data_IF_181817618031
#
_entry.id   IF_181817618031
#
_cell.length_a   1.000
_cell.length_b   1.000
_cell.length_c   1.000
_cell.angle_alpha   90.00
_cell.angle_beta   90.00
_cell.angle_gamma   90.00
#
_symmetry.space_group_name_H-M   'P 1'
#
loop_
_entity.id
_entity.type
_entity.pdbx_description
1 polymer ?
#
# COMPACT_ATOMS: atom_id res chain seq x y z
N UNK A 1 14.23 18.50 -1.06
CA UNK A 1 14.83 20.22 -1.40
C UNK A 1 14.12 21.10 -2.00
N UNK A 2 13.23 21.01 -2.56
CA UNK A 2 11.87 21.98 -2.79
C UNK A 2 11.05 22.38 -1.69
N UNK A 3 10.94 21.63 -1.20
CA UNK A 3 10.16 22.04 0.21
C UNK A 3 10.75 23.19 1.44
N UNK A 4 12.17 22.53 1.27
CA UNK A 4 13.36 23.26 2.23
C UNK A 4 13.30 24.43 1.62
N UNK A 5 13.66 24.90 0.52
CA UNK A 5 13.77 25.90 -0.41
C UNK A 5 12.43 27.02 0.00
N UNK A 6 11.36 26.52 -0.47
CA UNK A 6 9.82 27.10 -0.01
C UNK A 6 10.15 28.18 1.87
N UNK A 7 9.98 26.75 2.21
CA UNK A 7 10.44 27.37 4.03
C UNK A 7 10.90 28.24 4.55
N UNK A 8 12.30 28.71 3.66
CA UNK A 8 13.15 29.50 4.03
C UNK A 8 12.74 30.71 3.98
N UNK A 9 11.66 31.50 3.08
CA UNK A 9 11.00 32.43 2.06
C UNK A 9 9.75 32.56 3.13
N UNK A 10 9.20 31.68 3.88
CA UNK A 10 7.70 31.86 4.13
C UNK A 10 7.27 32.03 5.72
N UNK A 11 6.55 32.59 6.13
CA UNK A 11 6.49 32.85 7.61
C UNK A 11 5.46 31.69 7.83
N UNK A 12 5.33 31.53 9.67
CA UNK A 12 4.33 30.30 9.95
C UNK A 12 3.18 30.24 9.60
N UNK A 13 2.52 31.25 9.21
CA UNK A 13 0.83 31.52 8.87
C UNK A 13 1.51 31.40 7.62
N UNK A 14 2.32 31.44 6.33
CA UNK A 14 2.11 31.13 4.85
C UNK A 14 2.56 29.91 5.12
N UNK A 15 3.51 29.07 5.65
CA UNK A 15 4.07 27.37 5.77
C UNK A 15 2.97 26.53 6.04
N UNK A 16 1.89 26.87 7.02
CA UNK A 16 0.82 26.47 7.45
C UNK A 16 -0.16 25.83 5.95
N UNK A 17 -0.55 27.65 5.35
CA UNK A 17 -1.56 27.74 4.66
C UNK A 17 -0.92 26.66 3.29
N UNK A 18 0.63 26.65 2.94
CA UNK A 18 1.47 25.83 2.21
C UNK A 18 1.10 24.03 2.09
N UNK A 19 1.44 23.96 3.62
CA UNK A 19 1.01 22.57 4.03
C UNK A 19 -0.38 21.88 3.85
N UNK A 20 -1.47 22.86 4.10
CA UNK A 20 -2.90 22.92 3.52
C UNK A 20 -3.11 22.33 1.65
N UNK A 21 -2.37 23.36 1.19
CA UNK A 21 -2.53 23.00 0.05
C UNK A 21 -1.72 22.47 -0.76
N UNK A 22 -0.68 21.25 0.09
CA UNK A 22 -0.05 20.57 -0.43
C UNK A 22 -0.84 19.14 -0.13
N UNK A 23 -1.30 19.12 0.74
CA UNK A 23 -2.65 18.20 1.40
C UNK A 23 -4.14 18.32 0.57
N UNK A 24 -4.37 19.12 0.27
CA UNK A 24 -5.49 19.88 -0.63
C UNK A 24 -5.30 18.42 -1.57
N UNK A 25 -3.94 19.09 -2.85
CA UNK A 25 -3.54 18.47 -4.06
C UNK A 25 -3.29 16.89 -3.84
N UNK A 26 -2.68 16.53 -2.56
CA UNK A 26 -2.84 15.13 -2.43
C UNK A 26 -4.04 14.13 -2.51
N UNK A 27 -5.27 14.76 -1.55
CA UNK A 27 -6.65 14.37 -1.70
C UNK A 27 -7.31 15.16 -3.05
N UNK A 28 -6.90 15.51 -3.84
CA UNK A 28 -6.95 15.11 -5.42
C UNK A 28 -6.79 14.48 -6.41
N UNK A 29 -5.34 14.01 -5.92
CA UNK A 29 -4.82 12.72 -6.64
C UNK A 29 -5.08 11.27 -5.67
N UNK A 30 -6.11 11.12 -4.51
CA UNK A 30 -6.14 9.94 -4.34
C UNK A 30 -7.43 9.14 -4.77
N UNK A 31 -8.56 9.81 -5.63
CA UNK A 31 -9.04 8.93 -6.44
C UNK A 31 -8.37 7.83 -7.44
N UNK A 32 -6.84 8.03 -7.31
CA UNK A 32 -6.12 6.96 -8.06
C UNK A 32 -5.86 5.62 -7.31
N UNK A 33 -6.70 5.34 -6.24
CA UNK A 33 -6.62 3.82 -5.63
C UNK A 33 -8.24 3.30 -6.46
N UNK A 34 -8.87 4.41 -7.30
CA UNK A 34 -9.99 3.79 -8.05
C UNK A 34 -9.54 3.13 -9.05
N UNK A 35 -8.14 3.55 -9.70
CA UNK A 35 -7.90 3.03 -10.49
C UNK A 35 -6.75 1.74 -10.32
N UNK A 36 -7.95 0.62 -10.55
CA UNK A 36 -7.34 -0.99 -10.06
C UNK A 36 -7.50 -1.84 -11.44
N UNK A 37 -6.81 -2.96 -11.12
CA UNK A 37 -7.07 -3.33 -12.23
C UNK A 37 -7.70 -4.67 -11.49
N UNK A 38 -8.76 -5.30 -11.98
CA UNK A 38 -9.22 -6.90 -11.56
C UNK A 38 -8.36 -7.51 -11.90
N UNK A 39 -8.38 -8.28 -10.97
CA UNK A 39 -7.72 -10.10 -11.30
C UNK A 39 -8.40 -10.58 -12.21
N UNK A 40 -7.46 -11.85 -12.84
CA UNK A 40 -8.62 -12.68 -13.88
C UNK A 40 -9.09 -13.62 -12.77
N UNK A 41 -10.85 -13.55 -12.36
CA UNK A 41 -11.54 -14.60 -11.74
C UNK A 41 -11.09 -16.02 -11.43
N UNK A 42 -11.14 -16.67 -10.76
CA UNK A 42 -10.31 -18.03 -9.92
C UNK A 42 -11.35 -19.00 -10.43
N UNK A 43 -11.45 -20.02 -11.18
CA UNK A 43 -12.56 -20.85 -11.03
C UNK A 43 -12.83 -21.85 -10.09
N UNK A 44 -13.75 -21.93 -9.48
CA UNK A 44 -14.37 -22.99 -8.55
C UNK A 44 -14.07 -21.86 -7.20
N UNK A 45 -13.49 -20.94 -7.19
CA UNK A 45 -13.61 -20.12 -6.09
C UNK A 45 -13.89 -18.28 -6.15
N UNK A 46 -14.00 -18.10 -6.89
CA UNK A 46 -14.46 -16.77 -7.29
C UNK A 46 -15.44 -16.74 -8.30
N UNK A 47 -15.28 -17.72 -9.36
CA UNK A 47 -16.79 -18.07 -10.39
C UNK A 47 -16.96 -19.24 -10.34
N UNK A 48 -17.80 -19.54 -11.12
CA UNK A 48 -18.27 -20.65 -11.17
C UNK A 48 -17.31 -21.46 -12.47
N UNK A 49 -17.14 -22.43 -12.74
CA UNK A 49 -16.41 -22.98 -14.18
C UNK A 49 -17.46 -22.86 -15.48
N UNK A 50 -16.43 -22.33 -16.39
CA UNK A 50 -16.82 -21.98 -17.75
C UNK A 50 -17.87 -23.04 -18.26
N UNK A 51 -18.91 -22.81 -19.03
CA UNK A 51 -19.99 -23.15 -19.17
C UNK A 51 -20.35 -22.75 -20.41
N UNK A 52 -21.07 -23.81 -21.40
CA UNK A 52 -20.87 -23.23 -22.98
C UNK A 52 -22.41 -22.15 -23.30
N UNK A 53 -23.20 -22.06 -21.96
CA UNK A 53 -23.99 -21.16 -22.12
C UNK A 53 -24.41 -20.25 -21.09
N UNK A 54 -23.36 -19.59 -20.09
CA UNK A 54 -23.53 -18.52 -18.77
C UNK A 54 -24.30 -18.90 -17.85
N UNK A 55 -24.80 -20.42 -18.30
CA UNK A 55 -25.88 -21.09 -16.84
C UNK A 55 -25.06 -21.81 -16.57
N UNK A 56 -24.92 -22.48 -15.25
CA UNK A 56 -24.47 -23.64 -14.47
C UNK A 56 -25.01 -24.92 -15.26
N UNK A 57 -23.60 -25.99 -14.92
CA UNK A 57 -23.75 -27.02 -15.73
C UNK A 57 -24.69 -27.96 -15.48
N UNK A 58 -26.01 -27.98 -16.64
CA UNK A 58 -27.09 -28.80 -16.47
C UNK A 58 -26.50 -30.92 -16.77
N UNK A 59 -27.14 -31.58 -15.24
CA UNK A 59 -26.25 -32.69 -15.62
C UNK A 59 -26.71 -33.83 -16.78
N UNK A 60 -26.18 -34.04 -17.71
CA UNK A 60 -26.87 -35.09 -18.84
C UNK A 60 -26.69 -36.66 -18.04
N UNK A 61 -27.29 -36.58 -16.73
CA UNK A 61 -27.87 -37.66 -16.52
C UNK A 61 -28.72 -38.30 -15.22
N UNK A 62 -29.83 -39.24 -15.54
CA UNK A 62 -31.43 -39.62 -14.89
C UNK A 62 -30.91 -39.45 -13.60
N UNK A 63 -30.41 -39.15 -12.71
CA UNK A 63 -30.33 -39.63 -11.60
C UNK A 63 -30.10 -37.94 -10.74
N UNK A 64 -31.23 -37.85 -9.70
CA UNK A 64 -31.55 -37.14 -9.07
C UNK A 64 -30.97 -36.76 -7.85
N UNK A 65 -30.08 -35.20 -7.93
CA UNK A 65 -29.76 -34.25 -6.66
C UNK A 65 -28.39 -34.12 -6.79
N UNK A 66 -28.33 -32.84 -7.98
CA UNK A 66 -27.21 -31.68 -7.74
C UNK A 66 -27.87 -30.59 -8.49
N UNK A 67 -28.87 -30.08 -8.46
CA UNK A 67 -28.96 -28.54 -8.99
C UNK A 67 -27.85 -27.59 -8.59
N UNK A 68 -27.22 -27.51 -9.60
CA UNK A 68 -26.35 -26.31 -9.80
C UNK A 68 -27.21 -25.38 -9.69
N UNK A 69 -27.26 -24.81 -8.05
CA UNK A 69 -28.23 -23.79 -8.04
C UNK A 69 -27.25 -22.50 -8.33
N UNK A 70 -27.68 -21.71 -9.44
CA UNK A 70 -26.67 -20.67 -10.05
C UNK A 70 -26.23 -19.81 -8.56
N UNK A 71 -26.97 -19.37 -7.58
CA UNK A 71 -26.96 -18.88 -6.35
C UNK A 71 -26.41 -19.30 -5.18
N UNK A 72 -25.88 -21.14 -5.44
CA UNK A 72 -24.84 -21.69 -4.70
C UNK A 72 -23.66 -21.03 -5.12
N UNK A 73 -22.44 -21.52 -3.72
CA UNK A 73 -21.15 -20.92 -4.07
C UNK A 73 -20.34 -21.65 -4.93
N UNK A 74 -19.65 -20.89 -6.00
CA UNK A 74 -18.66 -21.88 -6.49
C UNK A 74 -17.75 -22.75 -5.60
N UNK A 75 -17.51 -23.78 -6.38
CA UNK A 75 -16.73 -24.93 -5.69
C UNK A 75 -15.47 -25.50 -6.80
N UNK A 76 -14.82 -25.90 -5.92
CA UNK A 76 -13.11 -26.64 -6.90
C UNK A 76 -13.15 -27.52 -7.62
N UNK A 77 -14.40 -28.83 -6.89
CA UNK A 77 -14.84 -29.94 -7.99
C UNK A 77 -15.97 -29.61 -8.55
N UNK A 78 -15.99 -29.91 -9.82
CA UNK A 78 -16.88 -29.93 -11.30
C UNK A 78 -16.92 -31.62 -11.88
N UNK A 79 -17.77 -31.69 -12.37
CA UNK A 79 -17.61 -32.79 -13.47
C UNK A 79 -16.58 -33.16 -14.45
N UNK A 80 -15.81 -32.02 -14.58
CA UNK A 80 -15.05 -31.56 -15.71
C UNK A 80 -13.66 -32.83 -14.87
N UNK A 81 -13.39 -32.08 -13.66
CA UNK A 81 -12.20 -32.54 -13.18
C UNK A 81 -12.70 -33.73 -12.15
N UNK A 82 -13.68 -34.38 -12.44
CA UNK A 82 -14.41 -35.81 -11.74
C UNK A 82 -12.95 -36.79 -12.00
N UNK A 83 -12.36 -37.08 -13.08
CA UNK A 83 -11.38 -38.09 -13.49
C UNK A 83 -9.97 -37.83 -12.63
N UNK A 84 -9.91 -36.67 -11.99
CA UNK A 84 -8.67 -36.68 -11.40
C UNK A 84 -8.88 -36.55 -9.65
N UNK A 85 -7.83 -36.99 -8.79
CA UNK A 85 -7.88 -36.75 -7.65
C UNK A 85 -7.05 -35.71 -6.73
N UNK A 86 -7.72 -34.52 -7.31
CA UNK A 86 -7.15 -32.91 -6.84
C UNK A 86 -7.32 -33.13 -5.27
N UNK A 87 -6.34 -32.36 -5.30
CA UNK A 87 -5.94 -32.19 -3.77
C UNK A 87 -6.56 -30.49 -3.33
N UNK A 88 -7.02 -30.26 -2.48
CA UNK A 88 -7.22 -28.61 -2.33
C UNK A 88 -6.11 -27.94 -1.42
N UNK A 89 -5.21 -28.24 -1.39
CA UNK A 89 -3.85 -28.71 -0.32
C UNK A 89 -2.41 -27.79 -1.91
N UNK A 90 -2.67 -28.41 -3.15
CA UNK A 90 -2.15 -28.32 -4.33
C UNK A 90 -2.49 -27.26 -5.14
N UNK A 91 -2.35 -25.80 -4.76
CA UNK A 91 -1.89 -24.70 -5.12
C UNK A 91 -1.33 -24.16 -6.43
N UNK A 92 -1.26 -24.56 -7.80
CA UNK A 92 -0.40 -24.48 -8.51
C UNK A 92 -1.24 -24.05 -9.61
N UNK A 93 -1.35 -22.29 -10.20
CA UNK A 93 -2.46 -21.60 -10.69
C UNK A 93 -2.36 -21.95 -12.42
N UNK A 94 -3.20 -22.29 -13.10
CA UNK A 94 -2.87 -22.10 -14.49
C UNK A 94 -3.73 -21.08 -15.02
N UNK A 95 -3.40 -20.78 -16.00
CA UNK A 95 -3.98 -19.79 -16.63
C UNK A 95 -4.36 -20.77 -18.13
N UNK A 96 -6.12 -20.56 -18.58
CA UNK A 96 -6.31 -21.08 -19.65
C UNK A 96 -6.77 -19.73 -20.36
N UNK A 97 -6.48 -19.49 -21.89
CA UNK A 97 -6.26 -18.48 -22.72
C UNK A 97 -7.29 -19.32 -23.83
N UNK A 98 -8.64 -18.98 -23.70
CA UNK A 98 -9.80 -19.27 -25.42
C UNK A 98 -9.67 -18.86 -26.32
N UNK A 99 -9.86 -18.56 -27.60
CA UNK A 99 -9.85 -18.47 -28.76
C UNK A 99 -10.46 -17.53 -28.44
N UNK A 100 -11.30 -16.47 -27.99
CA UNK A 100 -12.15 -15.55 -27.69
C UNK A 100 -11.40 -14.22 -27.03
N UNK A 101 -10.44 -14.41 -26.63
CA UNK A 101 -9.36 -13.73 -26.11
C UNK A 101 -9.56 -13.89 -24.85
N UNK A 102 -11.23 -14.32 -24.07
CA UNK A 102 -11.27 -14.48 -22.81
C UNK A 102 -10.24 -15.59 -22.00
N UNK A 103 -9.82 -14.60 -20.69
CA UNK A 103 -8.74 -15.60 -20.25
C UNK A 103 -9.53 -16.15 -18.59
N UNK A 104 -9.55 -17.16 -18.02
CA UNK A 104 -9.71 -18.03 -16.62
C UNK A 104 -9.00 -18.64 -15.94
N UNK A 105 -8.63 -18.40 -15.16
CA UNK A 105 -7.47 -18.88 -14.08
C UNK A 105 -8.21 -20.42 -13.12
N UNK A 106 -7.20 -21.14 -13.32
CA UNK A 106 -7.73 -22.18 -12.48
C UNK A 106 -6.82 -22.52 -11.42
N UNK A 107 -7.38 -23.62 -10.18
CA UNK A 107 -6.63 -23.62 -8.93
C UNK A 107 -5.35 -24.39 -9.29
N UNK A 108 -5.58 -25.63 -10.22
CA UNK A 108 -4.14 -26.26 -10.29
C UNK A 108 -4.00 -26.75 -11.51
N UNK A 109 -3.72 -27.35 -11.96
CA UNK A 109 -3.94 -28.13 -13.58
C UNK A 109 -4.86 -29.45 -13.37
N UNK A 110 -4.62 -29.93 -12.45
CA UNK A 110 -5.50 -30.84 -11.91
C UNK A 110 -7.35 -30.34 -12.02
N UNK A 111 -7.46 -29.35 -11.22
CA UNK A 111 -8.69 -28.80 -11.41
C UNK A 111 -9.17 -28.11 -12.45
N UNK A 112 -8.55 -27.88 -13.16
CA UNK A 112 -8.61 -27.71 -15.12
C UNK A 112 -8.47 -29.01 -15.75
N UNK A 113 -8.63 -30.40 -15.20
CA UNK A 113 -9.09 -31.59 -15.37
C UNK A 113 -8.26 -31.54 -17.12
N UNK A 114 -6.39 -31.32 -16.60
CA UNK A 114 -5.28 -31.92 -17.62
C UNK A 114 -4.60 -32.91 -16.92
N UNK A 115 -4.54 -33.76 -18.24
CA UNK A 115 -3.72 -34.92 -17.57
C UNK A 115 -2.34 -35.22 -17.02
N UNK A 116 -2.43 -33.83 -16.55
CA UNK A 116 -0.98 -33.62 -15.83
C UNK A 116 0.25 -33.45 -16.49
N UNK A 117 0.55 -33.82 -17.60
CA UNK A 117 1.82 -33.81 -18.78
C UNK A 117 2.12 -32.19 -18.48
N UNK A 118 2.73 -31.73 -18.08
CA UNK A 118 3.50 -30.36 -18.06
C UNK A 118 4.15 -30.12 -19.49
N UNK A 119 4.30 -29.95 -20.78
CA UNK A 119 5.44 -29.77 -21.53
C UNK A 119 6.23 -28.81 -21.43
N UNK A 120 7.54 -29.01 -20.75
CA UNK A 120 8.69 -28.49 -20.72
C UNK A 120 8.75 -27.35 -21.62
N UNK A 121 8.98 -27.54 -23.26
CA UNK A 121 9.78 -27.11 -24.25
C UNK A 121 8.61 -25.86 -24.59
N UNK A 122 6.92 -26.31 -25.08
CA UNK A 122 5.97 -25.34 -25.06
C UNK A 122 5.72 -24.47 -23.39
N UNK A 123 6.03 -24.87 -23.30
CA UNK A 123 5.48 -24.86 -21.22
C UNK A 123 3.87 -24.20 -21.07
N UNK A 124 3.66 -25.37 -21.58
CA UNK A 124 1.84 -25.58 -21.51
C UNK A 124 1.48 -27.14 -21.72
N UNK A 125 0.02 -27.00 -20.72
CA UNK A 125 -0.34 -27.99 -20.42
C UNK A 125 -1.29 -28.54 -21.18
N UNK A 126 -1.87 -29.99 -21.63
CA UNK A 126 -2.57 -30.69 -22.80
C UNK A 126 -3.93 -31.19 -21.81
N UNK A 127 -5.16 -31.38 -23.19
CA UNK A 127 -5.95 -32.58 -22.55
C UNK A 127 -6.43 -31.54 -21.17
N UNK A 128 -6.82 -30.53 -21.09
CA UNK A 128 -7.23 -30.17 -20.54
C UNK A 128 -9.30 -29.95 -20.27
N UNK A 129 -9.64 -31.01 -19.41
CA UNK A 129 -11.32 -30.91 -19.75
C UNK A 129 -12.56 -29.88 -19.28
N UNK A 130 -11.74 -29.11 -18.37
CA UNK A 130 -12.22 -28.41 -17.94
C UNK A 130 -12.41 -26.58 -18.13
N UNK A 131 -11.27 -26.39 -19.64
CA UNK A 131 -10.91 -25.59 -20.21
C UNK A 131 -12.26 -26.11 -21.71
N UNK A 132 -13.16 -25.87 -22.22
CA UNK A 132 -14.63 -25.74 -22.78
C UNK A 132 -13.93 -26.64 -23.86
N UNK A 133 -14.93 -27.19 -24.50
CA UNK A 133 -15.29 -28.43 -25.50
C UNK A 133 -15.92 -28.55 -26.62
N UNK A 134 -15.86 -28.07 -28.09
CA UNK A 134 -16.33 -28.56 -29.01
C UNK A 134 -16.82 -27.64 -29.94
N UNK A 135 -16.08 -27.14 -30.76
CA UNK A 135 -16.30 -26.87 -32.43
C UNK A 135 -14.97 -25.66 -33.02
N UNK A 136 -13.76 -26.31 -33.59
CA UNK A 136 -13.06 -25.89 -33.73
C UNK A 136 -11.66 -25.55 -33.15
N UNK A 137 -10.84 -25.69 -32.85
CA UNK A 137 -9.85 -24.92 -31.96
C UNK A 137 -10.23 -23.94 -30.72
N UNK A 138 -10.69 -23.45 -29.83
CA UNK A 138 -10.81 -22.90 -29.03
C UNK A 138 -10.13 -23.13 -27.74
N UNK A 139 -9.06 -24.04 -27.25
CA UNK A 139 -8.14 -23.81 -26.94
C UNK A 139 -7.24 -23.84 -27.58
N UNK A 140 -6.60 -22.26 -27.17
CA UNK A 140 -5.49 -21.84 -27.58
C UNK A 140 -4.07 -22.11 -26.81
N UNK A 141 -4.37 -22.25 -25.10
CA UNK A 141 -3.15 -22.01 -24.50
C UNK A 141 -3.63 -22.21 -23.62
N UNK A 142 -3.30 -23.30 -22.69
CA UNK A 142 -2.62 -23.42 -20.97
C UNK A 142 -1.73 -22.98 -20.95
N UNK A 143 -1.33 -22.31 -19.86
CA UNK A 143 0.34 -21.73 -19.32
C UNK A 143 0.34 -21.78 -18.25
N UNK A 144 1.45 -22.08 -17.27
CA UNK A 144 1.77 -22.09 -16.57
C UNK A 144 1.22 -20.69 -15.57
N UNK A 145 0.92 -20.65 -14.00
CA UNK A 145 0.73 -18.93 -13.84
C UNK A 145 -0.39 -18.44 -13.81
N UNK A 146 -0.25 -17.12 -13.63
CA UNK A 146 -1.82 -16.02 -13.37
C UNK A 146 -1.57 -15.83 -15.06
N UNK A 147 -2.72 -16.01 -15.64
CA UNK A 147 -3.41 -14.54 -16.73
C UNK A 147 -2.49 -13.51 -16.90
N UNK A 148 -1.89 -13.26 -17.98
CA UNK A 148 -1.48 -11.79 -18.58
C UNK A 148 -2.50 -10.84 -18.73
N UNK A 149 -1.95 -10.01 -17.63
CA UNK A 149 -3.48 -8.99 -17.34
C UNK A 149 -3.32 -7.81 -18.82
N UNK A 150 -4.12 -7.48 -19.53
CA UNK A 150 -4.33 -6.65 -20.37
C UNK A 150 -4.70 -5.16 -19.43
N UNK A 151 -4.33 -5.02 -18.69
CA UNK A 151 -5.26 -3.24 -17.91
C UNK A 151 -4.08 -2.10 -18.27
N UNK A 152 -4.72 -1.73 -19.15
CA UNK A 152 -3.83 -0.35 -19.43
C UNK A 152 -3.92 0.30 -18.12
N UNK A 153 -5.12 0.18 -16.98
CA UNK A 153 -5.27 0.90 -15.93
C UNK A 153 -3.32 0.94 -14.96
N UNK A 154 -2.94 0.27 -14.86
CA UNK A 154 -1.70 0.02 -14.13
C UNK A 154 -0.62 1.39 -14.87
N UNK A 155 -0.89 2.19 -15.78
CA UNK A 155 0.58 2.78 -16.49
C UNK A 155 -0.23 4.42 -15.79
N UNK A 156 -1.99 4.11 -15.44
CA UNK A 156 -2.46 5.56 -14.77
C UNK A 156 -2.53 5.60 -13.31
N UNK A 157 -2.31 4.31 -13.17
CA UNK A 157 -2.13 4.33 -11.51
C UNK A 157 -0.79 4.63 -11.07
N UNK A 158 0.44 4.13 -12.07
CA UNK A 158 1.62 4.51 -11.66
C UNK A 158 2.39 6.38 -12.12
N UNK A 159 1.35 6.58 -13.08
CA UNK A 159 1.41 7.88 -13.39
C UNK A 159 1.24 9.16 -12.21
N UNK A 160 -0.33 8.89 -11.34
CA UNK A 160 -0.98 9.15 -10.44
C UNK A 160 -0.67 9.12 -9.20
N UNK A 161 0.33 8.03 -9.00
CA UNK A 161 0.86 7.36 -7.66
C UNK A 161 2.30 8.60 -7.10
N UNK A 162 2.93 8.39 -8.25
CA UNK A 162 4.30 9.11 -8.14
C UNK A 162 4.05 10.94 -7.75
N UNK A 163 3.18 11.60 -8.48
CA UNK A 163 2.58 12.92 -8.06
C UNK A 163 1.78 12.71 -6.40
N UNK A 164 1.22 11.69 -6.37
CA UNK A 164 0.67 11.48 -4.95
C UNK A 164 2.14 11.65 -3.68
N UNK A 165 3.03 10.62 -4.22
CA UNK A 165 3.67 10.03 -3.28
C UNK A 165 4.76 11.55 -2.93
N UNK A 166 5.22 12.72 -3.77
CA UNK A 166 5.77 13.60 -3.63
C UNK A 166 4.86 14.73 -2.57
N UNK A 167 4.00 14.74 -3.51
CA UNK A 167 3.32 16.25 -2.20
C UNK A 167 2.63 14.94 -1.00
N UNK A 168 2.78 13.88 -0.65
CA UNK A 168 2.24 13.49 0.69
C UNK A 168 3.48 14.04 1.75
N UNK A 169 4.96 13.26 1.12
CA UNK A 169 6.03 13.29 1.67
C UNK A 169 6.93 14.80 1.47
N UNK A 170 6.11 16.03 0.55
CA UNK A 170 6.14 17.08 0.57
C UNK A 170 6.00 18.29 1.95
N UNK A 171 5.06 17.64 2.54
CA UNK A 171 4.17 18.24 3.46
C UNK A 171 5.37 18.13 5.10
N UNK A 172 6.20 17.06 5.00
CA UNK A 172 7.03 16.51 5.92
C UNK A 172 7.97 17.66 6.40
N UNK A 173 8.53 18.15 6.14
CA UNK A 173 9.70 19.11 5.92
C UNK A 173 8.80 20.63 6.35
N UNK A 174 7.94 20.92 5.73
CA UNK A 174 7.37 22.33 6.44
C UNK A 174 6.57 22.20 7.76
N UNK A 175 5.98 21.05 7.79
CA UNK A 175 5.37 20.71 9.10
C UNK A 175 6.63 20.94 10.54
N UNK A 176 8.13 20.26 10.44
CA UNK A 176 8.78 20.47 10.84
C UNK A 176 9.50 21.70 11.33
N UNK A 177 9.51 22.78 10.33
CA UNK A 177 9.88 23.80 9.99
C UNK A 177 8.95 24.66 10.71
N UNK A 178 7.88 24.52 10.47
CA UNK A 178 6.83 24.81 11.93
C UNK A 178 6.87 25.17 13.16
N UNK A 179 7.16 23.60 14.03
CA UNK A 179 7.68 23.27 15.14
C UNK A 179 8.72 23.78 15.53
N UNK A 180 9.78 24.04 14.82
CA UNK A 180 11.21 24.48 14.69
C UNK A 180 10.72 26.83 15.14
N UNK A 181 9.86 27.09 14.81
CA UNK A 181 9.63 28.44 14.98
C UNK A 181 9.11 29.05 15.87
N UNK A 182 8.09 27.69 16.03
CA UNK A 182 7.50 27.99 17.18
C UNK A 182 7.73 27.80 18.72
N UNK A 183 9.14 27.33 18.62
CA UNK A 183 9.71 27.27 19.53
C UNK A 183 11.33 27.49 19.47
N UNK A 184 11.61 27.92 21.09
CA UNK A 184 12.84 29.00 21.61
C UNK A 184 14.44 27.98 20.85
N UNK A 185 15.30 28.36 20.79
CA UNK A 185 16.51 27.84 20.01
C UNK A 185 17.20 26.75 21.09
N UNK A 186 16.45 26.74 22.03
CA UNK A 186 17.22 26.31 23.54
C UNK A 186 16.37 24.71 23.40
N UNK A 187 14.94 24.76 23.15
CA UNK A 187 13.86 23.62 23.46
C UNK A 187 13.64 22.75 22.37
N UNK A 188 14.38 23.00 20.87
CA UNK A 188 14.18 22.66 19.93
C UNK A 188 14.26 21.07 19.45
N UNK A 189 15.41 20.72 20.46
CA UNK A 189 15.84 19.52 19.80
C UNK A 189 14.64 18.24 20.97
N UNK A 190 14.29 19.03 22.25
CA UNK A 190 13.32 18.58 22.91
C UNK A 190 12.20 18.47 22.38
N UNK A 191 11.53 18.95 21.91
CA UNK A 191 10.43 19.23 21.05
C UNK A 191 9.87 18.26 19.73
N UNK A 192 11.19 18.30 18.67
CA UNK A 192 11.53 17.68 17.86
C UNK A 192 11.33 16.00 18.59
N UNK A 193 12.29 15.72 19.18
CA UNK A 193 11.89 14.70 20.27
C UNK A 193 10.48 14.15 20.64
N UNK A 194 10.15 15.16 21.06
CA UNK A 194 8.71 14.44 21.44
C UNK A 194 7.69 14.24 20.32
N UNK A 195 7.84 15.14 19.30
CA UNK A 195 7.19 15.48 17.90
C UNK A 195 7.31 13.84 17.55
N UNK A 196 8.56 13.50 17.34
CA UNK A 196 9.08 12.00 16.50
C UNK A 196 8.59 10.76 17.48
N UNK A 197 8.43 10.65 19.07
CA UNK A 197 7.90 9.76 19.71
C UNK A 197 6.42 9.62 19.17
N UNK A 198 5.62 10.83 19.45
CA UNK A 198 4.19 11.02 19.35
C UNK A 198 3.37 10.70 17.64
N UNK A 199 4.73 10.35 16.90
CA UNK A 199 4.52 10.00 15.48
C UNK A 199 4.54 8.52 15.99
N UNK A 200 5.61 8.10 15.99
CA UNK A 200 6.17 6.91 16.27
C UNK A 200 4.75 5.94 17.11
N UNK A 201 3.88 6.29 17.81
CA UNK A 201 3.33 6.10 18.62
C UNK A 201 1.88 6.14 17.79
N UNK A 202 1.15 7.25 17.49
CA UNK A 202 0.38 6.87 16.96
C UNK A 202 0.02 6.82 15.43
N UNK A 203 0.94 6.88 14.89
CA UNK A 203 1.40 6.85 13.37
C UNK A 203 2.17 4.85 12.75
N UNK A 204 3.71 5.19 13.14
CA UNK A 204 3.86 4.10 12.71
C UNK A 204 4.55 2.48 13.27
N UNK A 205 3.68 2.72 14.67
CA UNK A 205 2.97 1.50 15.58
C UNK A 205 1.99 0.85 14.37
N UNK A 206 0.96 1.75 14.66
CA UNK A 206 -0.70 1.45 14.73
C UNK A 206 -0.07 0.99 12.51
N UNK A 207 0.59 1.34 12.00
CA UNK A 207 0.24 1.32 10.56
C UNK A 207 0.19 0.07 10.22
N UNK A 208 1.45 -0.73 10.33
CA UNK A 208 1.96 -1.66 10.08
C UNK A 208 0.43 -2.86 10.58
N UNK A 209 -0.12 -2.83 11.35
CA UNK A 209 -1.20 -3.33 12.48
C UNK A 209 -2.56 -3.65 11.52
N UNK A 210 -2.58 -2.25 11.20
CA UNK A 210 -3.44 -1.79 9.93
C UNK A 210 -3.42 -2.57 8.81
N UNK A 211 -2.47 -2.38 8.13
CA UNK A 211 -1.94 -3.01 6.79
C UNK A 211 -2.04 -4.26 7.26
N UNK A 212 -1.59 -5.29 7.71
CA UNK A 212 -2.01 -6.60 8.06
C UNK A 212 -3.54 -6.55 8.05
N UNK A 213 -4.43 -6.16 9.02
CA UNK A 213 -5.69 -6.20 8.81
C UNK A 213 -6.63 -6.16 7.64
N UNK A 214 -5.74 -4.69 7.09
CA UNK A 214 -6.44 -4.96 5.15
C UNK A 214 -5.94 -5.97 4.80
N UNK A 215 -4.89 -6.71 4.10
CA UNK A 215 -5.09 -7.57 3.45
C UNK A 215 -5.36 -8.94 4.23
N UNK A 216 -5.71 -9.40 5.85
CA UNK A 216 -6.14 -10.78 6.19
C UNK A 216 -7.34 -10.20 5.25
N UNK A 217 -8.25 -8.96 5.80
CA UNK A 217 -9.83 -8.84 5.51
C UNK A 217 -9.94 -9.18 4.23
N UNK A 218 -9.36 -8.60 3.20
CA UNK A 218 -9.17 -8.72 1.49
C UNK A 218 -8.96 -10.20 1.59
N UNK A 219 -8.22 -11.25 1.72
CA UNK A 219 -7.96 -12.47 1.78
C UNK A 219 -9.69 -13.21 1.40
N UNK A 220 -9.61 -14.26 0.31
CA UNK A 220 -10.04 -14.85 -0.24
C UNK A 220 -10.00 -16.76 -0.08
N UNK A 221 -8.61 -16.63 -0.33
CA UNK A 221 -8.23 -18.15 -0.18
C UNK A 221 -7.27 -17.76 1.04
N UNK A 222 -7.10 -18.64 2.10
CA UNK A 222 -6.45 -18.72 2.88
C UNK A 222 -5.11 -20.59 2.23
N UNK A 223 -3.82 -20.95 2.07
CA UNK A 223 -3.33 -21.89 2.14
C UNK A 223 -3.72 -22.48 3.19
N UNK A 224 -3.52 -24.24 2.58
CA UNK A 224 -4.14 -25.16 3.45
C UNK A 224 -2.55 -26.33 3.46
N UNK A 225 -1.70 -26.32 4.49
CA UNK A 225 -1.10 -27.09 4.70
C UNK A 225 -1.30 -28.51 4.25
N UNK A 226 -0.92 -29.27 3.27
CA UNK A 226 -0.70 -30.80 3.06
C UNK A 226 -1.06 -31.80 4.32
N UNK A 227 0.78 -31.44 5.19
CA UNK A 227 0.94 -31.99 5.94
C UNK A 227 0.62 -31.95 7.24
N UNK A 228 0.39 -30.38 7.92
CA UNK A 228 -0.18 -30.08 9.23
C UNK A 228 -1.90 -30.11 9.15
N UNK A 229 -2.45 -29.84 8.01
CA UNK A 229 -3.96 -29.18 7.80
C UNK A 229 -4.13 -27.87 8.39
N UNK A 230 -2.91 -27.23 9.01
CA UNK A 230 -3.23 -25.78 9.61
C UNK A 230 -3.26 -24.66 8.16
N UNK A 231 -3.86 -23.50 8.86
CA UNK A 231 -4.20 -22.53 7.80
C UNK A 231 -3.00 -21.72 7.92
N UNK A 232 -2.67 -21.47 6.61
CA UNK A 232 -1.28 -20.99 6.40
C UNK A 232 -1.47 -19.29 5.86
N UNK A 233 -1.03 -18.78 4.96
CA UNK A 233 -0.78 -17.67 4.81
C UNK A 233 -1.72 -17.22 3.13
N UNK A 234 -2.69 -15.82 3.02
CA UNK A 234 -3.49 -15.73 2.05
C UNK A 234 -2.73 -15.85 0.76
N UNK A 235 -3.40 -16.78 -0.03
CA UNK A 235 -2.76 -16.94 -1.07
C UNK A 235 -3.53 -15.91 -2.54
N UNK A 236 -4.89 -15.76 -2.60
CA UNK A 236 -5.56 -14.74 -3.43
C UNK A 236 -6.62 -14.01 -2.54
N UNK A 237 -5.98 -11.85 -2.92
CA UNK A 237 -6.72 -11.33 -2.16
C UNK A 237 -7.64 -10.71 -3.32
N UNK A 238 -8.51 -10.13 -2.80
CA UNK A 238 -9.61 -9.15 -3.43
C UNK A 238 -9.00 -8.15 -3.67
N UNK A 239 -8.77 -7.66 -4.85
CA UNK A 239 -8.25 -5.91 -5.56
C UNK A 239 -9.27 -4.78 -5.15
N UNK A 240 -10.29 -5.38 -5.34
CA UNK A 240 -11.40 -4.33 -5.01
C UNK A 240 -11.86 -3.69 -3.84
N UNK A 241 -11.76 -4.56 -2.66
CA UNK A 241 -12.25 -4.34 -1.58
C UNK A 241 -10.93 -3.96 -0.96
N UNK A 242 -9.64 -4.71 -1.65
CA UNK A 242 -8.02 -4.25 -0.80
C UNK A 242 -8.01 -1.96 -1.28
N UNK A 243 -8.43 -2.34 -2.52
CA UNK A 243 -8.14 -0.88 -3.34
C UNK A 243 -9.33 0.11 -2.15
N UNK A 244 -10.32 -0.62 -1.83
CA UNK A 244 -11.70 0.76 -1.64
C UNK A 244 -11.02 1.01 -0.01
N UNK A 245 -10.63 0.04 0.70
CA UNK A 245 -10.09 0.12 2.16
C UNK A 245 -8.84 1.50 1.98
N UNK A 246 -7.73 0.98 0.86
CA UNK A 246 -6.85 1.73 1.05
C UNK A 246 -7.27 3.79 0.57
N UNK A 247 -8.25 3.36 -0.33
CA UNK A 247 -9.15 4.61 -0.52
C UNK A 247 -9.37 5.68 0.74
N UNK A 248 -10.18 4.69 1.15
CA UNK A 248 -11.23 4.93 2.81
C UNK A 248 -9.94 5.82 3.87
N UNK A 249 -9.04 4.96 4.19
CA UNK A 249 -7.55 5.31 5.10
C UNK A 249 -7.25 6.15 4.82
N UNK A 250 -6.77 6.47 3.75
CA UNK A 250 -5.99 7.80 2.59
C UNK A 250 -6.94 8.91 3.21
N UNK A 251 -8.18 8.74 2.68
CA UNK A 251 -9.01 9.91 2.48
C UNK A 251 -9.72 10.41 4.07
N UNK A 252 -9.61 9.45 5.15
CA UNK A 252 -10.16 9.77 6.14
C UNK A 252 -8.74 10.40 6.87
N UNK A 253 -7.56 9.76 6.98
CA UNK A 253 -6.22 10.43 6.84
C UNK A 253 -5.84 11.79 6.92
N UNK A 254 -6.56 11.88 5.27
CA UNK A 254 -5.72 13.02 5.28
C UNK A 254 -6.66 14.30 5.65
N UNK A 255 -7.71 13.87 5.33
CA UNK A 255 -9.21 15.22 6.14
C UNK A 255 -8.98 15.18 7.85
N UNK A 256 -8.84 14.15 8.47
CA UNK A 256 -8.50 14.29 10.13
C UNK A 256 -6.85 15.80 10.09
N UNK A 257 -5.84 14.83 8.81
CA UNK A 257 -4.57 16.02 9.31
C UNK A 257 -5.42 17.25 8.72
N UNK A 258 -5.62 17.83 7.64
CA UNK A 258 -6.79 18.96 7.39
C UNK A 258 -6.83 19.66 8.56
N UNK A 259 -8.15 19.06 9.18
CA UNK A 259 -8.73 19.83 10.53
C UNK A 259 -8.15 20.13 10.97
N UNK A 260 -6.71 19.24 11.65
CA UNK A 260 -5.84 19.53 12.84
C UNK A 260 -4.98 20.65 11.94
N UNK A 261 -4.83 21.11 10.96
CA UNK A 261 -4.11 22.21 10.38
C UNK A 261 -4.75 23.23 10.42
N UNK A 262 -6.19 23.10 9.75
CA UNK A 262 -6.74 24.53 9.48
C UNK A 262 -7.12 24.89 10.72
N UNK A 263 -7.26 24.09 12.19
CA UNK A 263 -7.68 24.29 13.52
C UNK A 263 -6.48 24.91 14.12
N UNK A 264 -5.42 24.75 13.81
CA UNK A 264 -4.00 24.92 14.43
C UNK A 264 -3.81 26.66 13.43
N UNK A 265 -3.63 26.56 12.23
CA UNK A 265 -4.01 28.05 11.45
C UNK A 265 -5.08 28.94 12.35
N UNK A 266 -6.67 28.63 12.49
CA UNK A 266 -7.51 29.35 12.96
C UNK A 266 -7.08 29.79 14.62
N UNK A 267 -6.63 29.00 15.81
CA UNK A 267 -5.95 29.34 17.00
C UNK A 267 -4.66 29.68 16.77
N UNK A 268 -4.19 29.95 15.99
CA UNK A 268 -2.41 30.57 15.74
C UNK A 268 -2.27 31.32 14.77
N UNK A 269 -3.82 31.85 14.08
CA UNK A 269 -3.33 33.14 13.45
C UNK A 269 -3.32 34.24 13.88
N UNK A 270 -4.27 34.23 15.15
CA UNK A 270 -3.94 35.50 16.12
C UNK A 270 -2.46 35.89 16.29
N UNK A 271 -1.84 34.79 16.92
CA UNK A 271 -0.46 34.92 17.81
C UNK A 271 0.45 34.89 16.80
N UNK A 272 0.69 34.45 15.34
CA UNK A 272 1.61 34.47 14.78
C UNK A 272 1.75 35.75 13.85
N UNK A 273 0.91 36.98 13.85
CA UNK A 273 0.88 38.18 12.65
C UNK A 273 1.51 39.06 13.54
N UNK A 274 1.79 38.92 15.29
CA UNK A 274 2.71 40.15 15.37
C UNK A 274 4.24 39.82 15.61
N UNK A 275 5.06 38.60 14.85
CA UNK A 275 6.59 39.01 15.01
C UNK A 275 6.97 40.22 14.00
N UNK A 276 8.05 41.27 14.40
CA UNK A 276 8.50 42.05 13.31
C UNK A 276 9.22 41.58 12.35
N UNK A 277 9.50 41.84 11.32
CA UNK A 277 10.04 41.46 10.72
C UNK A 277 11.56 41.25 10.83
N UNK A 278 12.67 39.91 10.50
CA UNK A 278 13.95 39.72 11.29
C UNK A 278 14.70 41.16 10.27
N UNK A 279 15.59 42.28 11.49
CA UNK A 279 16.08 42.87 11.23
C UNK A 279 17.53 42.22 10.41
N UNK A 280 17.82 42.84 9.19
CA UNK A 280 19.29 42.57 8.69
C UNK A 280 20.35 42.77 9.74
N UNK A 281 20.88 41.43 10.04
CA UNK A 281 22.29 41.67 11.22
C UNK A 281 22.99 42.46 10.20
N UNK A 282 23.47 44.03 10.23
CA UNK A 282 24.51 44.54 9.81
C UNK A 282 25.80 43.49 9.82
N UNK A 283 26.15 43.55 8.96
CA UNK A 283 28.06 42.94 9.15
C UNK A 283 28.33 43.81 9.26
N UNK A 284 29.10 43.98 10.54
CA UNK A 284 29.77 44.92 11.06
C UNK A 284 31.17 44.32 10.76
N UNK A 285 32.06 44.66 9.52
CA UNK A 285 33.10 44.66 8.76
C UNK A 285 33.76 46.30 9.59
N UNK A 286 34.82 45.54 10.31
CA UNK A 286 35.86 46.58 10.85
C UNK A 286 36.96 45.72 11.10
N UNK A 287 37.99 45.13 10.73
CA UNK A 287 39.35 44.40 10.95
C UNK A 287 40.40 44.62 12.10
N UNK A 288 41.58 44.76 12.24
CA UNK A 288 41.83 43.44 12.26
C UNK A 288 43.17 43.38 13.45
N UNK A 289 43.11 41.92 14.03
CA UNK A 289 44.31 41.52 15.04
C UNK A 289 44.36 41.36 16.34
N UNK A 290 44.38 40.28 16.90
CA UNK A 290 45.54 39.23 17.52
C UNK A 290 45.08 37.93 17.58
N UNK A 291 45.99 36.79 17.38
CA UNK A 291 46.00 35.23 17.48
C UNK A 291 46.40 35.14 18.83
N UNK A 292 45.89 33.66 19.07
CA UNK A 292 46.72 33.07 20.05
C UNK A 292 46.11 32.92 21.48
N UNK A 293 46.56 31.43 22.18
CA UNK A 293 45.63 29.84 21.88
C UNK A 293 45.42 29.47 23.33
N UNK A 294 44.48 29.10 23.35
CA UNK A 294 44.59 27.43 24.89
C UNK A 294 45.17 27.95 25.67
N UNK A 295 43.81 27.53 27.09
CA UNK A 295 44.19 26.83 27.82
C UNK A 295 42.99 26.87 29.07
N UNK A 296 42.53 25.44 29.35
CA UNK A 296 41.48 24.99 30.40
C UNK A 296 41.13 25.68 31.29
N UNK A 297 40.08 25.22 31.78
CA UNK A 297 39.46 25.35 33.26
C UNK A 297 40.32 24.31 33.91
N UNK A 298 40.36 24.86 35.19
CA UNK A 298 41.09 23.70 36.41
C UNK A 298 39.81 24.72 37.67
N UNK A 299 38.68 23.43 38.24
CA UNK A 299 37.98 23.98 39.33
C UNK A 299 38.40 23.43 40.41
N UNK A 300 37.90 24.21 41.42
CA UNK A 300 38.26 23.57 43.14
C UNK A 300 39.81 23.48 43.85
N UNK A 301 39.70 23.67 45.30
CA UNK A 301 39.28 24.80 45.94
C UNK A 301 40.39 25.22 46.94
N UNK A 302 40.01 26.18 47.37
CA UNK A 302 40.76 26.91 48.47
C UNK A 302 41.38 26.33 49.68
N UNK A 303 42.50 26.12 50.21
CA UNK A 303 42.34 25.67 51.76
C UNK A 303 43.62 26.39 52.40
N UNK A 304 43.32 27.12 53.75
CA UNK A 304 43.84 27.98 54.44
C UNK A 304 45.21 27.49 54.92
N UNK A 305 46.24 28.21 54.95
CA UNK A 305 47.15 28.86 56.20
C UNK A 305 47.48 27.81 57.49
N UNK A 306 48.81 27.26 57.74
CA UNK A 306 49.57 28.57 58.38
C UNK A 306 51.60 28.20 57.68
N UNK A 307 52.27 29.18 57.92
CA UNK A 307 52.83 30.21 58.17
C UNK A 307 54.39 29.80 58.79
N UNK A 308 55.66 30.53 58.80
CA UNK A 308 56.40 30.33 59.76
C UNK A 308 58.32 29.32 58.63
N UNK A 309 58.69 30.16 58.21
CA UNK A 309 60.34 30.20 58.01
C UNK A 309 60.80 29.43 56.81
#
# INVERSE_FOLDING_TARGET
>A
MFSGFVVQHFRCAKTIKFCIALLTVSLFLSPMYLIYCDHVELAGVESHYPTEDGFGWTPSSNNYTDYVNPFGSPKLRSQCNGHCQCLASEYHPVCAELASGKQVVFFSPCYAGCDAKYHPTTKEYNNCTCVGKHGISEIQRVKNGFCESKCTGLFGFLVLFAPFCFFAFAVGVPLISVVLRTVDYAERSFALGIQWILVRVIGTIPAPVLFGWMFDVSCIKQHEDPCSGEQGSCMLYQNKLLADLFMTFSVVGQLIAMIFLVCTLLFFSHSMRDDPPPVPKAIDDTTPDEFDPMLTEEGTPVKSKPELV
#
